data_IF_952884603206
#
_entry.id   IF_952884603206
#
_cell.length_a   1.000
_cell.length_b   1.000
_cell.length_c   1.000
_cell.angle_alpha   90.00
_cell.angle_beta   90.00
_cell.angle_gamma   90.00
#
_symmetry.space_group_name_H-M   'P 1'
#
loop_
_entity.id
_entity.type
_entity.pdbx_description
1 polymer ?
#
# COMPACT_ATOMS: atom_id res chain seq x y z
N UNK A 1 3.18 13.27 -40.63
CA UNK A 1 4.85 13.24 -41.03
C UNK A 1 5.52 13.45 -39.76
N UNK A 2 6.55 13.12 -38.52
CA UNK A 2 6.88 13.60 -37.58
C UNK A 2 7.58 14.71 -37.92
N UNK A 3 7.80 15.75 -37.14
CA UNK A 3 8.15 17.08 -37.50
C UNK A 3 9.50 17.07 -36.40
N UNK A 4 10.36 17.04 -37.48
CA UNK A 4 12.36 16.93 -37.02
C UNK A 4 12.33 18.02 -35.74
N UNK A 5 13.69 18.34 -35.06
CA UNK A 5 14.09 19.43 -34.57
C UNK A 5 15.73 18.97 -34.06
N UNK A 6 16.43 20.07 -34.07
CA UNK A 6 17.80 19.92 -33.67
C UNK A 6 17.96 20.36 -31.78
N UNK A 7 18.62 19.45 -30.67
CA UNK A 7 18.84 19.88 -29.55
C UNK A 7 20.86 19.84 -29.90
N UNK A 8 20.96 20.50 -28.69
CA UNK A 8 22.36 21.29 -28.94
C UNK A 8 22.52 19.77 -27.16
N UNK A 9 23.90 19.27 -27.56
CA UNK A 9 24.09 18.29 -26.34
C UNK A 9 25.48 18.26 -26.49
N UNK A 10 26.50 17.87 -25.55
CA UNK A 10 27.69 17.85 -25.42
C UNK A 10 28.42 17.03 -25.97
N UNK A 11 29.84 16.93 -26.37
CA UNK A 11 30.29 16.24 -27.35
C UNK A 11 30.09 15.02 -26.48
N UNK A 12 31.10 15.09 -25.08
CA UNK A 12 31.14 13.33 -24.77
C UNK A 12 29.53 12.44 -25.02
N UNK A 13 29.17 13.23 -24.54
CA UNK A 13 26.98 12.68 -24.82
C UNK A 13 26.56 12.25 -26.29
N UNK A 14 27.09 12.86 -27.06
CA UNK A 14 26.94 12.70 -28.74
C UNK A 14 27.78 11.30 -28.60
N UNK A 15 29.51 11.43 -28.30
CA UNK A 15 30.08 10.21 -28.90
C UNK A 15 29.51 8.77 -28.03
N UNK A 16 28.95 8.67 -26.54
CA UNK A 16 28.05 7.96 -25.94
C UNK A 16 26.96 7.03 -26.67
N UNK A 17 25.60 8.25 -27.20
CA UNK A 17 24.81 8.01 -27.82
C UNK A 17 25.01 6.79 -29.46
N UNK A 18 26.61 7.72 -30.35
CA UNK A 18 26.79 7.22 -31.25
C UNK A 18 27.66 5.64 -31.00
N UNK A 19 27.97 5.86 -29.63
CA UNK A 19 28.66 4.27 -29.56
C UNK A 19 27.52 3.14 -29.27
N UNK A 20 26.35 3.82 -28.68
CA UNK A 20 25.06 2.59 -28.69
C UNK A 20 25.04 2.36 -29.54
N UNK A 21 24.27 3.42 -30.84
CA UNK A 21 23.75 2.95 -31.59
C UNK A 21 24.57 2.42 -32.62
N UNK A 22 25.94 2.13 -32.86
CA UNK A 22 26.43 1.37 -33.59
C UNK A 22 26.23 0.14 -33.20
N UNK A 23 26.62 -0.04 -31.54
CA UNK A 23 26.86 -1.24 -31.22
C UNK A 23 25.08 -1.65 -31.60
N UNK A 24 23.85 -1.23 -31.27
CA UNK A 24 22.65 -1.77 -30.89
C UNK A 24 21.78 -1.73 -32.64
N UNK A 25 22.59 -0.99 -33.53
CA UNK A 25 21.87 -0.54 -35.00
C UNK A 25 20.55 -0.18 -34.84
N UNK A 26 20.30 0.97 -33.94
CA UNK A 26 19.14 1.59 -33.92
C UNK A 26 19.66 3.12 -34.01
N UNK A 27 18.67 4.11 -34.54
CA UNK A 27 18.87 5.50 -34.58
C UNK A 27 19.05 6.36 -33.20
N UNK A 28 19.58 7.35 -33.55
CA UNK A 28 19.96 8.21 -31.98
C UNK A 28 18.52 8.73 -31.21
N UNK A 29 17.58 8.85 -31.62
CA UNK A 29 16.58 9.53 -31.06
C UNK A 29 16.11 8.31 -30.47
N UNK A 30 16.07 7.01 -30.81
CA UNK A 30 15.50 5.73 -30.26
C UNK A 30 16.02 5.42 -28.82
N UNK A 31 17.24 5.40 -28.97
CA UNK A 31 17.97 5.36 -27.98
C UNK A 31 18.17 6.24 -26.48
N UNK A 32 17.94 8.06 -27.07
CA UNK A 32 17.51 8.96 -26.49
C UNK A 32 16.00 9.00 -25.56
N UNK A 33 15.14 8.21 -26.46
CA UNK A 33 13.96 7.83 -26.12
C UNK A 33 13.85 6.69 -25.25
N UNK A 34 14.46 5.62 -25.03
CA UNK A 34 14.19 4.85 -24.80
C UNK A 34 15.23 5.06 -23.19
N UNK A 35 16.21 5.60 -22.91
CA UNK A 35 17.11 6.35 -21.90
C UNK A 35 15.79 7.29 -21.03
N UNK A 36 15.18 8.22 -21.84
CA UNK A 36 14.11 9.13 -21.34
C UNK A 36 13.17 7.67 -21.17
N UNK A 37 12.38 6.87 -21.47
CA UNK A 37 11.78 5.70 -20.45
C UNK A 37 12.23 5.28 -19.75
N UNK A 38 13.39 4.47 -19.59
CA UNK A 38 14.23 4.14 -18.56
C UNK A 38 14.21 4.74 -16.87
N UNK A 39 14.29 6.26 -17.98
CA UNK A 39 14.64 7.25 -16.47
C UNK A 39 13.23 7.45 -16.11
N UNK A 40 12.45 7.87 -16.83
CA UNK A 40 10.50 7.52 -16.14
C UNK A 40 10.45 6.70 -15.30
N UNK A 41 10.47 5.74 -15.50
CA UNK A 41 10.19 4.53 -15.06
C UNK A 41 11.35 3.88 -14.14
N UNK A 42 12.23 4.19 -14.15
CA UNK A 42 13.20 3.51 -13.22
C UNK A 42 13.42 4.93 -12.15
N UNK A 43 13.25 6.20 -12.00
CA UNK A 43 13.36 7.32 -11.04
C UNK A 43 12.48 7.59 -10.91
N UNK A 44 10.73 7.54 -11.83
CA UNK A 44 9.44 8.12 -11.09
C UNK A 44 9.08 7.49 -10.54
N UNK A 45 9.20 6.08 -11.05
CA UNK A 45 8.06 5.17 -10.31
C UNK A 45 9.38 4.40 -9.01
N UNK A 46 10.62 5.02 -8.67
CA UNK A 46 11.19 4.85 -7.51
C UNK A 46 10.65 5.68 -6.55
N UNK A 47 10.03 6.94 -6.74
CA UNK A 47 9.74 7.68 -5.69
C UNK A 47 8.66 7.59 -5.52
N UNK A 48 7.72 6.48 -6.45
CA UNK A 48 6.59 5.41 -6.05
C UNK A 48 7.05 4.94 -4.90
N UNK A 49 8.45 4.23 -5.20
CA UNK A 49 8.46 3.01 -4.14
C UNK A 49 8.90 3.35 -2.66
N UNK A 50 9.05 4.92 -2.55
CA UNK A 50 8.96 5.73 -1.25
C UNK A 50 7.56 5.72 -0.76
N UNK A 51 6.48 5.51 -1.33
CA UNK A 51 5.18 4.91 -1.21
C UNK A 51 4.37 3.43 -0.39
N UNK A 52 5.51 2.65 -0.83
CA UNK A 52 5.57 1.27 -0.63
C UNK A 52 5.93 0.62 1.01
N UNK A 53 6.63 1.63 2.08
CA UNK A 53 6.28 1.39 3.32
C UNK A 53 4.97 1.34 3.76
N UNK A 54 4.42 2.34 3.50
CA UNK A 54 2.93 2.51 4.01
C UNK A 54 2.13 1.91 4.02
N UNK A 55 2.04 1.34 2.72
CA UNK A 55 0.87 -0.11 2.21
C UNK A 55 1.20 -1.26 2.45
N UNK A 56 2.64 -1.39 2.66
CA UNK A 56 3.08 -2.82 3.08
C UNK A 56 2.74 -2.85 4.81
N UNK A 57 3.00 -2.11 5.44
CA UNK A 57 2.80 -1.53 6.57
C UNK A 57 1.33 -1.81 6.85
N UNK A 58 0.57 -1.09 6.63
CA UNK A 58 -1.27 -0.75 6.70
C UNK A 58 -1.31 -2.71 6.08
N UNK A 59 -0.83 -3.34 5.17
CA UNK A 59 -1.27 -4.31 4.50
C UNK A 59 -1.09 -5.77 5.89
N UNK A 60 -0.03 -5.50 6.42
CA UNK A 60 0.55 -6.15 7.86
C UNK A 60 -0.67 -6.39 8.74
N UNK A 61 -0.81 -4.95 9.53
CA UNK A 61 -2.03 -4.73 10.24
C UNK A 61 -3.05 -5.11 9.95
N UNK A 62 -3.54 -5.60 8.43
CA UNK A 62 -5.04 -5.52 8.19
C UNK A 62 -5.06 -7.20 8.35
N UNK A 63 -3.72 -8.01 8.00
CA UNK A 63 -3.84 -9.36 8.52
C UNK A 63 -3.55 -9.68 9.57
N UNK A 64 -3.09 -8.93 10.57
CA UNK A 64 -2.86 -9.29 11.91
C UNK A 64 -4.34 -8.95 12.79
N UNK A 65 -5.08 -8.23 11.91
CA UNK A 65 -6.83 -7.70 12.69
C UNK A 65 -7.47 -9.02 12.36
N UNK A 66 -7.13 -9.47 10.52
CA UNK A 66 -8.11 -10.63 10.29
C UNK A 66 -7.94 -11.70 11.24
N UNK A 67 -6.70 -12.34 11.06
CA UNK A 67 -6.39 -13.16 12.29
C UNK A 67 -7.00 -12.98 13.86
N UNK A 68 -6.83 -11.88 14.45
CA UNK A 68 -7.56 -11.31 15.52
C UNK A 68 -9.18 -11.69 15.81
N UNK A 69 -9.38 -10.93 14.55
CA UNK A 69 -11.07 -11.08 14.77
C UNK A 69 -11.64 -12.78 14.18
N UNK A 70 -10.90 -13.60 13.35
CA UNK A 70 -11.19 -14.44 13.18
C UNK A 70 -11.23 -15.95 14.64
N UNK A 71 -10.30 -15.35 14.87
CA UNK A 71 -9.85 -16.67 16.09
C UNK A 71 -10.89 -15.74 17.27
N UNK A 72 -11.41 -14.84 17.35
CA UNK A 72 -12.10 -14.34 18.13
C UNK A 72 -13.42 -14.94 17.86
N UNK A 73 -14.01 -14.66 16.71
CA UNK A 73 -15.57 -14.94 16.50
C UNK A 73 -15.49 -16.37 16.56
N UNK A 74 -14.14 -17.31 16.12
CA UNK A 74 -14.63 -18.77 16.86
C UNK A 74 -14.57 -19.29 17.88
N UNK A 75 -13.91 -18.62 18.61
CA UNK A 75 -13.91 -18.84 20.35
C UNK A 75 -14.50 -17.26 20.99
N UNK A 76 -15.33 -16.86 21.08
CA UNK A 76 -15.11 -15.45 21.73
C UNK A 76 -14.94 -15.43 23.61
N UNK A 77 -13.70 -15.49 24.15
CA UNK A 77 -13.20 -15.93 25.42
C UNK A 77 -12.52 -14.55 25.63
N UNK A 78 -12.32 -14.61 27.08
CA UNK A 78 -11.72 -13.45 27.27
C UNK A 78 -10.42 -13.37 26.95
N UNK A 79 -9.57 -14.25 26.23
CA UNK A 79 -7.95 -14.38 26.43
C UNK A 79 -8.11 -14.15 24.72
N UNK A 80 -9.35 -14.10 23.93
CA UNK A 80 -8.81 -13.72 22.39
C UNK A 80 -9.64 -12.24 22.22
N UNK A 81 -10.47 -12.23 23.43
CA UNK A 81 -10.79 -10.55 23.12
C UNK A 81 -9.46 -9.74 23.88
N UNK A 82 -8.59 -10.19 24.82
CA UNK A 82 -7.70 -9.05 24.95
C UNK A 82 -6.02 -9.07 23.76
N UNK A 83 -6.24 -10.22 22.75
CA UNK A 83 -5.35 -10.69 21.93
C UNK A 83 -6.46 -9.30 20.59
N UNK A 84 -7.11 -9.09 20.56
CA UNK A 84 -8.39 -8.17 19.92
C UNK A 84 -7.96 -6.80 19.79
N UNK A 85 -7.90 -6.60 21.47
CA UNK A 85 -7.79 -5.22 22.21
C UNK A 85 -6.30 -4.73 21.94
N UNK A 86 -5.00 -5.69 21.99
CA UNK A 86 -4.03 -5.57 21.86
C UNK A 86 -3.52 -5.38 20.20
N UNK A 87 -4.20 -5.94 19.79
CA UNK A 87 -3.84 -5.34 18.23
C UNK A 87 -4.47 -4.22 17.43
N UNK A 88 -5.38 -4.18 18.13
CA UNK A 88 -6.38 -2.98 17.87
C UNK A 88 -5.47 -1.90 18.79
N UNK A 89 -4.42 -1.35 19.52
CA UNK A 89 -4.11 -0.73 20.09
C UNK A 89 -2.75 -0.61 19.23
N UNK A 90 -1.80 -1.82 19.38
CA UNK A 90 -0.97 -1.47 17.87
C UNK A 90 -1.49 -0.87 16.57
N UNK A 91 -2.74 -0.83 16.07
CA UNK A 91 -3.06 0.14 14.59
C UNK A 91 -2.98 1.39 15.30
N UNK A 92 -3.76 1.66 15.87
CA UNK A 92 -3.86 2.96 17.01
C UNK A 92 -2.62 3.37 17.13
N UNK A 93 -1.53 3.00 17.98
CA UNK A 93 -0.22 3.52 17.88
C UNK A 93 0.74 3.51 16.68
N UNK A 94 0.79 2.28 15.79
CA UNK A 94 1.52 2.14 14.74
C UNK A 94 1.07 2.85 13.89
N UNK A 95 -0.37 2.91 13.48
CA UNK A 95 -0.70 3.20 11.97
C UNK A 95 -1.41 5.09 12.71
N UNK A 96 -1.77 5.24 13.67
CA UNK A 96 -2.40 6.63 13.72
C UNK A 96 -4.10 6.21 13.04
N UNK A 97 -4.94 5.22 13.27
CA UNK A 97 -5.82 4.75 12.78
C UNK A 97 -7.18 4.36 14.32
N UNK A 98 -7.82 4.76 14.16
CA UNK A 98 -8.65 5.08 15.59
C UNK A 98 -10.15 3.85 14.80
N UNK A 99 -9.73 2.68 15.22
CA UNK A 99 -10.96 1.51 15.36
C UNK A 99 -11.68 0.82 16.92
N UNK A 100 -11.39 1.71 17.51
CA UNK A 100 -12.06 1.17 18.86
C UNK A 100 -13.74 1.00 18.80
N UNK A 101 -14.50 1.34 17.94
CA UNK A 101 -15.69 0.88 17.74
C UNK A 101 -15.82 -0.74 17.12
N UNK A 102 -14.72 -1.22 17.05
CA UNK A 102 -14.64 -2.65 16.90
C UNK A 102 -14.67 -4.07 17.97
N UNK A 103 -13.90 -2.78 19.24
CA UNK A 103 -14.06 -3.38 20.70
C UNK A 103 -15.34 -3.71 20.92
N UNK A 104 -16.42 -2.73 20.25
CA UNK A 104 -17.81 -2.41 20.88
C UNK A 104 -18.34 -3.30 20.79
N UNK A 105 -18.25 -3.77 19.32
CA UNK A 105 -18.98 -5.00 18.81
C UNK A 105 -18.73 -6.38 19.01
N UNK A 106 -17.21 -6.36 19.33
CA UNK A 106 -16.82 -8.10 19.79
C UNK A 106 -17.17 -7.86 21.20
N UNK A 107 -17.58 -7.03 22.53
CA UNK A 107 -17.73 -7.07 23.36
C UNK A 107 -19.32 -7.36 22.93
N UNK A 108 -20.19 -6.68 22.63
CA UNK A 108 -21.53 -7.37 22.31
C UNK A 108 -21.72 -8.37 21.89
N UNK A 109 -21.01 -9.13 20.73
CA UNK A 109 -20.98 -10.55 20.33
C UNK A 109 -20.56 -11.63 21.33
N UNK A 110 -19.59 -11.49 22.30
CA UNK A 110 -19.17 -12.07 23.66
C UNK A 110 -20.03 -12.43 24.54
N UNK A 111 -20.86 -11.28 24.87
CA UNK A 111 -21.90 -11.28 25.89
C UNK A 111 -23.09 -12.02 25.14
N UNK A 112 -23.45 -11.99 24.12
CA UNK A 112 -24.93 -12.74 23.46
C UNK A 112 -24.36 -13.08 21.87
N UNK A 113 -24.06 -14.27 21.55
CA UNK A 113 -23.27 -14.84 20.54
C UNK A 113 -24.22 -14.76 19.46
N UNK A 114 -25.11 -14.33 19.12
CA UNK A 114 -26.69 -13.86 18.46
C UNK A 114 -26.14 -13.73 16.69
N UNK A 115 -27.22 -14.13 15.80
CA UNK A 115 -26.59 -13.51 14.36
C UNK A 115 -26.38 -12.20 14.56
N UNK A 116 -27.43 -11.72 14.77
CA UNK A 116 -27.49 -9.95 14.70
C UNK A 116 -26.00 -9.61 15.56
N UNK A 117 -25.56 -9.75 16.48
CA UNK A 117 -24.61 -9.41 16.75
C UNK A 117 -22.78 -10.00 16.01
N UNK A 118 -23.22 -11.04 15.56
CA UNK A 118 -22.20 -11.48 14.43
C UNK A 118 -21.93 -10.76 13.59
N UNK A 119 -23.46 -10.41 12.82
CA UNK A 119 -23.13 -9.32 11.42
C UNK A 119 -22.59 -7.90 11.70
N UNK A 120 -23.30 -7.34 13.07
CA UNK A 120 -22.17 -6.43 13.69
C UNK A 120 -20.87 -6.44 13.86
N UNK A 121 -20.23 -7.47 14.04
CA UNK A 121 -18.64 -8.17 13.86
C UNK A 121 -18.14 -7.72 12.80
N UNK A 122 -18.19 -8.34 12.17
CA UNK A 122 -18.17 -8.56 10.11
C UNK A 122 -18.05 -7.22 9.94
N UNK A 123 -19.28 -6.12 10.19
CA UNK A 123 -19.79 -4.52 9.75
C UNK A 123 -18.58 -4.21 10.34
N UNK A 124 -18.55 -4.17 11.72
CA UNK A 124 -17.13 -3.26 11.83
C UNK A 124 -15.83 -3.84 11.45
N UNK A 125 -15.54 -4.71 11.37
CA UNK A 125 -14.70 -5.15 10.83
C UNK A 125 -14.05 -4.80 9.56
N UNK A 126 -15.22 -5.24 9.01
CA UNK A 126 -15.08 -4.62 7.30
C UNK A 126 -15.07 -2.98 7.38
N UNK A 127 -15.43 -2.03 8.25
CA UNK A 127 -15.15 -0.96 8.22
C UNK A 127 -13.88 -0.25 8.46
N UNK A 128 -13.03 -1.13 9.64
CA UNK A 128 -11.97 -1.12 10.25
C UNK A 128 -10.84 -1.23 9.28
N UNK A 129 -11.46 -2.14 8.38
CA UNK A 129 -10.03 -2.56 6.65
C UNK A 129 -10.33 -1.20 6.11
N UNK A 130 -11.41 -0.52 5.93
CA UNK A 130 -11.87 0.44 4.94
C UNK A 130 -11.27 1.73 5.71
N UNK A 131 -10.97 1.70 6.83
CA UNK A 131 -10.74 3.12 7.69
C UNK A 131 -8.89 3.07 7.34
N UNK A 132 -8.26 1.85 7.50
CA UNK A 132 -6.92 1.44 7.77
C UNK A 132 -6.42 1.70 6.04
N UNK A 133 -7.37 1.00 4.63
CA UNK A 133 -6.98 1.74 3.53
C UNK A 133 -7.35 2.56 2.84
N UNK A 134 -8.03 3.54 3.41
CA UNK A 134 -8.30 5.10 3.60
C UNK A 134 -7.26 5.97 3.80
N UNK A 135 -6.84 5.48 5.57
CA UNK A 135 -5.40 6.32 6.53
C UNK A 135 -3.95 6.09 5.65
N UNK A 136 -3.75 5.46 5.06
CA UNK A 136 -2.86 4.90 3.64
C UNK A 136 -2.99 5.50 2.50
N UNK A 137 -4.52 6.07 1.87
CA UNK A 137 -4.47 6.36 1.16
C UNK A 137 -4.45 8.30 1.18
N UNK A 138 -4.62 8.71 2.21
CA UNK A 138 -4.81 10.06 2.95
C UNK A 138 -3.50 10.39 3.11
N UNK A 139 -2.48 9.60 3.72
CA UNK A 139 -1.07 10.42 3.56
C UNK A 139 -0.46 10.43 2.40
N UNK A 140 -0.65 9.91 1.21
CA UNK A 140 -0.40 10.15 0.16
C UNK A 140 -0.90 11.84 -0.62
N UNK A 141 -1.52 12.41 0.16
CA UNK A 141 -2.09 13.91 -0.61
C UNK A 141 -1.08 14.84 0.61
#
# INVERSE_FOLDING_TARGET
MPKWTTIRIPVELKDKIEELSRKRNQAYWKIIQEAIAWYQSNVLETRNRELIPDIDKVSWYIIKLSYSVSKFKDKPDQENYQWLEKTILQIKERLGVNIDYLLKSARSYQLEQTKENLIELWMSWKMAVIDMFYHAYLKKQ
#
